data_IF_220914308033
#
_entry.id   IF_220914308033
#
_cell.length_a   1.000
_cell.length_b   1.000
_cell.length_c   1.000
_cell.angle_alpha   90.00
_cell.angle_beta   90.00
_cell.angle_gamma   90.00
#
_symmetry.space_group_name_H-M   'P 1'
#
loop_
_entity.id
_entity.type
_entity.pdbx_description
1 polymer ?
#
# COMPACT_ATOMS: atom_id res chain seq x y z
N UNK A 1 -17.34 3.03 -20.23
CA UNK A 1 -16.01 3.46 -19.21
C UNK A 1 -15.71 3.31 -17.78
N UNK A 2 -15.00 3.00 -17.41
CA UNK A 2 -15.08 3.09 -16.00
C UNK A 2 -13.94 3.95 -15.60
N UNK A 3 -14.97 4.85 -14.36
CA UNK A 3 -13.92 5.82 -13.69
C UNK A 3 -12.84 5.88 -13.61
N UNK A 4 -12.02 6.34 -13.00
CA UNK A 4 -10.77 5.90 -12.02
C UNK A 4 -10.86 6.24 -10.67
N UNK A 5 -10.19 5.64 -9.84
CA UNK A 5 -10.11 5.82 -8.33
C UNK A 5 -8.63 5.73 -8.02
N UNK A 6 -8.55 6.43 -7.05
CA UNK A 6 -7.04 6.81 -6.72
C UNK A 6 -7.27 5.48 -5.18
N UNK A 7 -6.57 4.97 -4.94
CA UNK A 7 -6.65 4.31 -3.18
C UNK A 7 -5.37 4.35 -2.52
N UNK A 8 -5.29 5.10 -1.22
CA UNK A 8 -4.34 5.20 -0.43
C UNK A 8 -3.58 3.65 -0.30
N UNK A 9 -2.55 4.00 0.16
CA UNK A 9 -1.51 2.68 0.53
C UNK A 9 -1.50 2.54 1.69
N UNK A 10 -1.05 3.13 2.61
CA UNK A 10 -0.50 3.03 3.55
C UNK A 10 -1.61 3.59 4.85
N UNK A 11 -2.35 2.60 5.87
CA UNK A 11 -3.25 2.69 6.66
C UNK A 11 -4.87 2.55 5.92
N UNK A 12 -4.79 2.27 4.66
CA UNK A 12 -5.97 2.05 4.12
C UNK A 12 -6.04 0.31 3.29
N UNK A 13 -4.60 0.21 2.56
CA UNK A 13 -4.33 -1.26 2.67
C UNK A 13 -3.57 -2.22 2.96
N UNK A 14 -2.61 -1.41 3.26
CA UNK A 14 -1.18 -2.03 4.21
C UNK A 14 -1.43 -1.28 5.36
N UNK A 15 -1.14 -2.49 6.47
CA UNK A 15 -1.20 -1.50 7.98
C UNK A 15 -0.15 -1.25 8.55
N UNK A 16 0.35 -0.21 7.76
CA UNK A 16 1.19 0.91 8.33
C UNK A 16 1.51 0.72 9.89
N UNK A 17 0.72 0.95 10.64
CA UNK A 17 0.52 1.56 11.84
C UNK A 17 0.96 0.72 12.97
N UNK A 18 0.26 -0.53 12.69
CA UNK A 18 1.03 -1.99 13.26
C UNK A 18 2.20 -2.15 13.06
N UNK A 19 2.63 -2.06 11.98
CA UNK A 19 4.49 -1.96 11.74
C UNK A 19 5.54 -1.19 12.15
N UNK A 20 4.86 0.00 12.57
CA UNK A 20 5.19 0.91 13.76
C UNK A 20 5.33 0.70 14.91
N UNK A 21 3.89 0.48 15.27
CA UNK A 21 3.90 -0.24 16.52
C UNK A 21 4.61 -1.15 17.02
N UNK A 22 4.47 -2.55 16.24
CA UNK A 22 5.77 -3.56 16.48
C UNK A 22 7.07 -3.57 16.31
N UNK A 23 7.70 -2.15 15.67
CA UNK A 23 9.04 -1.67 15.78
C UNK A 23 9.60 -0.45 16.87
N UNK A 24 8.21 -0.08 17.58
CA UNK A 24 8.36 0.84 18.69
C UNK A 24 9.09 1.95 17.85
N UNK A 25 8.41 1.87 16.79
CA UNK A 25 8.68 3.38 15.95
C UNK A 25 7.89 4.69 16.55
N UNK A 26 8.24 5.89 17.00
CA UNK A 26 7.41 6.47 17.99
C UNK A 26 7.64 7.82 16.78
N UNK A 27 8.93 8.25 16.30
CA UNK A 27 9.50 9.67 15.85
C UNK A 27 9.76 8.46 14.24
N UNK A 28 9.01 9.41 13.91
CA UNK A 28 9.29 9.35 12.22
C UNK A 28 9.03 7.94 11.70
N UNK A 29 8.06 7.13 11.57
CA UNK A 29 8.03 5.77 11.62
C UNK A 29 8.09 5.46 10.20
N UNK A 30 8.02 5.98 9.27
CA UNK A 30 7.82 6.30 8.06
C UNK A 30 9.85 6.27 7.30
N UNK A 31 10.23 6.61 7.88
CA UNK A 31 11.61 6.38 7.84
C UNK A 31 12.06 4.71 8.34
N UNK A 32 11.66 3.92 8.95
CA UNK A 32 12.28 3.32 9.79
C UNK A 32 11.52 1.78 9.46
N UNK A 33 10.28 1.87 8.83
CA UNK A 33 9.01 0.60 8.47
C UNK A 33 9.74 -0.12 7.21
N UNK A 34 9.70 -1.35 7.56
CA UNK A 34 10.28 -2.13 6.58
C UNK A 34 9.19 -2.59 5.13
N UNK A 35 8.24 -1.54 4.19
CA UNK A 35 7.52 -1.23 3.43
C UNK A 35 7.15 -2.78 2.46
N UNK A 36 8.24 -3.67 2.56
CA UNK A 36 8.14 -5.10 1.49
C UNK A 36 7.47 -5.85 2.88
N UNK A 37 7.68 -5.99 4.21
CA UNK A 37 7.08 -6.76 4.97
C UNK A 37 5.47 -6.55 5.77
N UNK A 38 4.92 -5.49 5.33
CA UNK A 38 3.42 -5.03 6.01
C UNK A 38 2.89 -5.96 5.84
N UNK A 39 1.73 -5.76 6.92
CA UNK A 39 0.64 -6.69 6.72
C UNK A 39 -0.65 -6.66 5.64
N UNK A 40 -1.72 -7.11 5.26
CA UNK A 40 -2.89 -6.17 4.56
C UNK A 40 -3.48 -5.85 5.74
N UNK A 41 -4.51 -4.73 5.11
CA UNK A 41 -5.60 -4.54 6.42
C UNK A 41 -6.70 -5.36 6.09
N UNK A 42 -7.20 -5.92 6.81
CA UNK A 42 -8.31 -6.73 7.35
C UNK A 42 -9.51 -6.19 5.83
N UNK A 43 -9.92 -7.28 5.19
CA UNK A 43 -10.73 -7.03 4.18
C UNK A 43 -10.47 -6.51 3.12
N UNK A 44 -8.68 -5.88 2.92
CA UNK A 44 -8.22 -5.16 1.87
C UNK A 44 -8.49 -5.23 0.44
N UNK A 45 -7.97 -7.20 0.44
CA UNK A 45 -7.99 -7.53 -1.40
C UNK A 45 -9.48 -7.92 -1.52
N UNK A 46 -10.30 -8.37 -0.78
CA UNK A 46 -11.94 -8.52 -1.06
C UNK A 46 -12.39 -6.77 -1.76
N UNK A 47 -12.04 -6.11 -0.64
CA UNK A 47 -12.64 -4.58 -0.77
C UNK A 47 -12.21 -4.00 -2.42
N UNK A 48 -10.68 -4.27 -2.67
CA UNK A 48 -10.36 -3.84 -3.87
C UNK A 48 -11.44 -4.53 -4.87
N UNK A 49 -11.29 -5.89 -4.71
CA UNK A 49 -12.04 -6.36 -5.69
C UNK A 49 -12.97 -6.29 -6.10
N UNK A 50 -13.52 -6.03 -5.52
CA UNK A 50 -14.78 -5.38 -5.73
C UNK A 50 -14.81 -4.00 -6.40
N UNK A 51 -14.67 -2.88 -5.67
CA UNK A 51 -14.04 -1.94 -6.75
C UNK A 51 -13.83 -1.84 -7.54
N UNK A 52 -12.96 -2.62 -8.21
CA UNK A 52 -12.04 -2.92 -9.28
C UNK A 52 -12.94 -3.48 -10.51
N UNK A 53 -14.17 -4.01 -10.42
CA UNK A 53 -15.10 -4.52 -10.90
C UNK A 53 -15.94 -3.22 -11.55
N UNK A 54 -16.10 -2.31 -10.65
CA UNK A 54 -17.04 -1.13 -11.10
C UNK A 54 -15.82 0.31 -12.02
N UNK A 55 -14.84 0.21 -11.03
CA UNK A 55 -13.73 1.16 -11.17
C UNK A 55 -12.52 0.76 -11.81
N UNK A 56 -12.25 1.87 -12.63
CA UNK A 56 -10.21 1.66 -12.54
C UNK A 56 -9.49 2.19 -11.91
N UNK A 57 -9.18 1.34 -10.52
CA UNK A 57 -8.49 1.15 -9.38
C UNK A 57 -6.75 1.74 -9.87
N UNK A 58 -6.11 2.37 -9.23
CA UNK A 58 -4.44 2.66 -9.04
C UNK A 58 -4.68 2.45 -7.73
N UNK A 59 -3.01 2.62 -7.26
CA UNK A 59 -2.57 2.77 -5.71
C UNK A 59 -1.98 4.33 -6.06
N UNK A 60 -2.37 5.22 -5.30
CA UNK A 60 -1.92 6.37 -4.95
C UNK A 60 -0.92 6.22 -3.77
N UNK A 61 0.44 6.12 -3.85
CA UNK A 61 1.25 6.23 -2.89
C UNK A 61 2.81 6.82 -2.94
N UNK A 62 3.24 7.78 -1.88
CA UNK A 62 4.53 8.14 -2.28
C UNK A 62 5.51 7.69 -1.10
N UNK A 63 6.66 7.23 -1.47
CA UNK A 63 7.80 7.01 -0.44
C UNK A 63 8.52 8.34 0.20
N UNK A 64 8.83 8.15 1.50
CA UNK A 64 9.74 9.44 1.99
C UNK A 64 10.71 9.89 1.10
N UNK A 65 11.30 11.17 0.89
CA UNK A 65 12.18 11.29 0.24
C UNK A 65 13.65 11.07 0.18
N UNK A 66 14.27 10.43 1.69
CA UNK A 66 14.90 9.69 2.19
C UNK A 66 15.18 8.54 1.67
N UNK A 67 14.01 7.74 1.12
CA UNK A 67 14.24 6.53 1.05
C UNK A 67 13.64 6.01 -0.23
N UNK A 68 14.47 6.38 -1.34
CA UNK A 68 13.77 5.68 -2.90
C UNK A 68 14.14 4.01 -2.40
N UNK A 69 14.79 3.13 -1.75
CA UNK A 69 14.59 1.92 -1.89
C UNK A 69 12.53 1.64 -1.84
N UNK A 70 11.87 2.59 -0.86
CA UNK A 70 10.26 2.36 -0.70
C UNK A 70 10.04 2.01 -1.69
N UNK A 71 10.28 3.07 -2.88
CA UNK A 71 9.48 2.56 -4.05
C UNK A 71 9.20 1.44 -4.77
N UNK A 72 10.50 0.91 -4.83
CA UNK A 72 10.86 -0.74 -5.37
C UNK A 72 9.89 -1.55 -4.20
N UNK A 73 10.32 -1.43 -2.40
CA UNK A 73 9.48 -2.21 -1.72
C UNK A 73 7.62 -2.07 -1.97
N UNK A 74 7.28 -0.96 -2.02
CA UNK A 74 5.66 -0.69 -2.30
C UNK A 74 5.36 -1.26 -3.59
N UNK A 75 6.19 -1.27 -4.85
CA UNK A 75 5.85 -1.69 -6.00
C UNK A 75 5.57 -3.69 -5.42
N UNK A 76 6.91 -4.16 -5.27
CA UNK A 76 7.12 -5.39 -5.08
C UNK A 76 5.74 -5.81 -3.95
N UNK A 77 5.70 -4.59 -2.97
CA UNK A 77 4.02 -5.58 -2.13
C UNK A 77 2.77 -5.57 -3.12
N UNK A 78 2.27 -4.74 -3.74
CA UNK A 78 1.65 -4.27 -4.69
C UNK A 78 1.32 -5.24 -5.14
N UNK A 79 2.56 -5.48 -5.89
CA UNK A 79 2.52 -6.87 -7.28
C UNK A 79 1.84 -8.45 -6.39
N UNK A 80 2.66 -8.64 -5.02
CA UNK A 80 3.05 -9.58 -4.43
C UNK A 80 1.22 -9.97 -4.21
N UNK A 81 0.24 -8.75 -3.74
CA UNK A 81 -0.88 -8.73 -2.85
C UNK A 81 -1.98 -8.59 -3.64
N UNK A 82 -1.45 -8.31 -4.93
CA UNK A 82 -2.63 -7.62 -5.55
C UNK A 82 -1.98 -7.33 -7.35
N UNK A 83 -1.91 -8.73 -7.70
CA UNK A 83 -0.90 -9.08 -9.08
C UNK A 83 -2.26 -8.78 -10.07
N UNK A 84 -2.92 -8.81 -10.00
CA UNK A 84 -4.48 -8.06 -10.95
C UNK A 84 -4.97 -6.75 -11.02
N UNK A 85 -4.20 -5.69 -10.02
CA UNK A 85 -4.26 -4.36 -9.94
C UNK A 85 -3.33 -3.68 -11.74
N UNK A 86 -3.45 -2.73 -12.23
CA UNK A 86 -2.56 -2.16 -13.37
C UNK A 86 -1.85 -1.35 -12.49
N UNK A 87 -0.41 -1.08 -12.61
CA UNK A 87 0.71 -0.63 -11.92
C UNK A 87 0.51 1.03 -12.63
N UNK A 88 0.71 2.11 -12.19
CA UNK A 88 1.15 3.37 -12.81
C UNK A 88 1.86 4.38 -11.87
#
# INVERSE_FOLDING_TARGET
MKKIVYVDMDGVIADFAKAAKLGGYTHRPDLKVNFRDLDLMPGAQDALMKLNNDFDVFIATTPPWSRPDVWTHKREWIGEHFPWLKRK
#
